data_IF_632043647472
#
_entry.id   IF_632043647472
#
_cell.length_a   1.000
_cell.length_b   1.000
_cell.length_c   1.000
_cell.angle_alpha   90.00
_cell.angle_beta   90.00
_cell.angle_gamma   90.00
#
_symmetry.space_group_name_H-M   'P 1'
#
loop_
_entity.id
_entity.type
_entity.pdbx_description
1 polymer ?
#
# COMPACT_ATOMS: atom_id res chain seq x y z
N UNK A 1 26.44 3.01 -4.62
CA UNK A 1 25.25 3.34 -5.41
C UNK A 1 24.11 2.00 -5.00
N UNK A 2 23.81 1.88 -3.49
CA UNK A 2 22.34 1.24 -2.85
C UNK A 2 21.44 2.40 -2.69
N UNK A 3 20.41 2.26 -3.70
CA UNK A 3 19.20 2.36 -3.20
C UNK A 3 18.56 1.32 -2.98
N UNK A 4 18.57 1.14 -1.44
CA UNK A 4 17.69 -0.28 -1.09
C UNK A 4 16.26 0.03 -1.13
N UNK A 5 15.74 -0.74 -2.22
CA UNK A 5 14.40 -0.63 -2.19
C UNK A 5 13.74 -1.89 -1.36
N UNK A 6 13.27 -1.27 0.10
CA UNK A 6 13.01 -2.56 0.86
C UNK A 6 11.63 -2.52 0.53
N UNK A 7 11.04 -3.67 -0.31
CA UNK A 7 9.97 -4.04 -0.31
C UNK A 7 9.28 -5.05 1.22
N UNK A 8 8.46 -4.03 2.02
CA UNK A 8 8.40 -4.16 2.91
C UNK A 8 6.44 -4.97 2.82
N UNK A 9 6.28 -6.20 2.98
CA UNK A 9 5.01 -6.76 2.98
C UNK A 9 4.54 -6.45 4.64
N UNK A 10 3.27 -5.66 4.54
CA UNK A 10 2.89 -5.62 6.23
C UNK A 10 1.19 -5.86 5.97
N UNK A 11 1.01 -6.84 7.54
CA UNK A 11 -0.47 -7.19 7.64
C UNK A 11 -1.48 -6.84 8.61
N UNK A 12 -2.12 -5.73 8.29
CA UNK A 12 -2.99 -5.53 9.33
C UNK A 12 -4.25 -6.15 9.59
N UNK A 13 -4.30 -6.74 10.57
CA UNK A 13 -5.30 -7.75 10.70
C UNK A 13 -6.66 -6.87 11.87
N UNK A 14 -8.16 -7.54 11.28
CA UNK A 14 -9.33 -6.93 12.09
C UNK A 14 -9.13 -7.61 13.20
N UNK A 15 -9.81 -6.64 14.07
CA UNK A 15 -9.55 -7.47 15.83
C UNK A 15 -11.04 -6.53 16.11
N UNK A 16 -12.20 -6.58 15.73
CA UNK A 16 -13.06 -5.69 16.27
C UNK A 16 -13.11 -6.64 18.05
N UNK A 17 -13.01 -5.70 18.96
CA UNK A 17 -13.95 -6.01 20.25
C UNK A 17 -15.15 -5.80 20.35
N UNK A 18 -15.82 -6.57 20.88
CA UNK A 18 -17.26 -6.26 20.89
C UNK A 18 -17.79 -5.30 21.85
N UNK A 19 -17.92 -3.99 21.80
CA UNK A 19 -18.38 -3.21 22.66
C UNK A 19 -18.05 -1.96 22.17
N UNK A 20 -17.46 -1.44 20.76
CA UNK A 20 -17.40 -0.28 20.32
C UNK A 20 -18.76 -0.01 19.34
N UNK A 21 -19.97 0.26 19.39
CA UNK A 21 -21.00 0.62 18.93
C UNK A 21 -21.52 2.07 18.19
N UNK A 22 -20.01 2.93 18.31
CA UNK A 22 -20.35 4.30 18.25
C UNK A 22 -19.98 4.57 17.01
N UNK A 23 -19.21 3.68 15.84
CA UNK A 23 -18.77 4.21 14.60
C UNK A 23 -19.51 4.17 13.53
N UNK A 24 -20.06 4.79 13.38
CA UNK A 24 -21.49 4.98 12.08
C UNK A 24 -20.57 6.39 10.68
N UNK A 25 -19.35 6.08 10.20
CA UNK A 25 -19.02 6.60 8.86
C UNK A 25 -18.31 5.91 8.74
N UNK A 26 -18.27 5.94 6.79
CA UNK A 26 -16.97 5.61 6.09
C UNK A 26 -16.71 3.94 6.08
N UNK A 27 -16.79 3.42 4.90
CA UNK A 27 -16.61 2.17 4.56
C UNK A 27 -15.00 1.83 5.73
N UNK A 28 -15.25 1.19 6.52
CA UNK A 28 -14.26 1.58 7.87
C UNK A 28 -12.93 0.32 7.14
N UNK A 29 -11.83 1.35 7.44
CA UNK A 29 -10.43 0.51 7.22
C UNK A 29 -10.67 0.61 8.82
N UNK A 30 -9.75 -0.61 9.89
CA UNK A 30 -9.83 -0.62 10.94
C UNK A 30 -8.41 -1.30 11.21
N UNK A 31 -6.98 -0.72 11.01
CA UNK A 31 -5.93 -1.66 11.15
C UNK A 31 -5.94 -1.34 12.72
N UNK A 32 -6.21 -2.49 13.52
CA UNK A 32 -5.87 -1.80 14.79
C UNK A 32 -4.27 -2.87 15.61
N UNK A 33 -4.08 -3.57 14.83
CA UNK A 33 -2.29 -4.04 15.15
C UNK A 33 -1.62 -4.20 13.99
N UNK A 34 -0.40 -3.75 13.77
CA UNK A 34 0.79 -3.72 12.93
C UNK A 34 1.34 -4.86 12.83
N UNK A 35 1.11 -6.23 11.99
CA UNK A 35 2.71 -7.11 12.15
C UNK A 35 3.10 -7.08 11.33
N UNK A 36 4.43 -6.86 11.22
CA UNK A 36 5.32 -7.15 10.29
C UNK A 36 5.72 -8.50 10.34
N UNK A 37 5.56 -9.43 10.17
CA UNK A 37 5.83 -10.77 9.57
C UNK A 37 7.08 -10.59 8.94
N UNK A 38 8.30 -10.90 9.09
CA UNK A 38 9.23 -11.29 8.84
C UNK A 38 9.50 -12.37 8.01
N UNK A 39 8.66 -12.94 6.69
CA UNK A 39 8.83 -13.90 5.77
C UNK A 39 10.21 -13.63 5.50
N UNK A 40 10.96 -14.19 4.70
CA UNK A 40 12.09 -14.53 4.53
C UNK A 40 11.78 -14.68 3.04
N UNK A 41 12.28 -13.11 2.43
CA UNK A 41 12.02 -13.40 0.81
C UNK A 41 12.89 -14.41 0.08
N UNK A 42 11.63 -15.19 -0.15
CA UNK A 42 12.73 -16.37 -1.11
C UNK A 42 12.68 -15.66 -2.61
N UNK A 43 13.73 -15.68 -3.37
CA UNK A 43 13.96 -15.24 -4.55
C UNK A 43 14.06 -16.77 -5.66
N UNK A 44 12.74 -17.16 -6.14
CA UNK A 44 12.72 -18.48 -6.54
C UNK A 44 13.45 -19.02 -8.09
N UNK A 45 13.58 -17.70 -8.83
CA UNK A 45 13.83 -18.03 -10.22
C UNK A 45 14.25 -16.49 -10.87
N UNK A 46 15.25 -16.67 -11.28
CA UNK A 46 15.89 -15.15 -11.96
C UNK A 46 15.96 -15.92 -12.94
N UNK A 47 15.11 -14.81 -14.78
CA UNK A 47 15.44 -14.92 -16.09
C UNK A 47 16.14 -13.70 -16.54
N UNK A 48 17.66 -14.12 -17.05
CA UNK A 48 18.25 -12.91 -17.92
C UNK A 48 18.05 -12.81 -19.20
N UNK A 49 16.97 -11.86 -19.45
CA UNK A 49 16.48 -11.75 -21.36
C UNK A 49 17.55 -10.94 -22.26
N UNK A 50 16.95 -10.87 -22.99
CA UNK A 50 17.84 -9.88 -24.48
C UNK A 50 17.11 -7.89 -24.00
N UNK A 51 15.60 -8.18 -23.38
CA UNK A 51 15.04 -6.77 -23.48
C UNK A 51 15.11 -6.51 -21.47
N UNK A 52 14.27 -7.49 -21.18
CA UNK A 52 13.85 -7.59 -19.80
C UNK A 52 14.74 -8.64 -18.48
N UNK A 53 15.50 -8.35 -17.70
CA UNK A 53 16.17 -9.02 -16.40
C UNK A 53 14.34 -9.04 -15.64
N UNK A 54 13.72 -10.66 -15.09
CA UNK A 54 12.78 -11.17 -14.52
C UNK A 54 13.05 -11.30 -12.92
N UNK A 55 12.49 -11.45 -11.86
CA UNK A 55 13.03 -12.14 -10.66
C UNK A 55 11.60 -12.51 -10.18
N UNK A 56 10.91 -13.84 -10.12
CA UNK A 56 10.00 -14.21 -9.11
C UNK A 56 9.99 -14.66 -7.78
N UNK A 57 9.46 -13.67 -6.89
CA UNK A 57 9.70 -14.23 -5.51
C UNK A 57 8.74 -14.87 -5.18
N UNK A 58 8.92 -15.23 -3.91
CA UNK A 58 7.54 -15.83 -2.97
C UNK A 58 8.12 -15.47 -1.65
N UNK A 59 6.74 -14.52 -1.27
CA UNK A 59 6.92 -14.25 0.52
C UNK A 59 6.23 -15.22 1.26
N UNK A 60 4.93 -15.74 0.92
CA UNK A 60 4.08 -17.15 1.07
C UNK A 60 3.53 -17.68 0.26
N UNK A 61 3.04 -19.01 0.84
CA UNK A 61 1.95 -19.68 0.13
C UNK A 61 1.09 -18.83 -0.59
N UNK A 62 0.73 -17.63 -0.20
CA UNK A 62 -0.56 -16.63 -1.14
C UNK A 62 0.19 -15.54 -1.67
N UNK A 63 1.42 -15.53 -1.05
CA UNK A 63 2.05 -14.15 -1.51
C UNK A 63 3.03 -14.02 -2.56
N UNK A 64 3.09 -13.92 -3.57
CA UNK A 64 4.70 -13.67 -4.85
C UNK A 64 4.37 -12.49 -5.49
N UNK A 65 5.26 -12.00 -5.99
CA UNK A 65 5.58 -11.58 -6.55
C UNK A 65 6.71 -11.17 -7.98
N UNK A 66 6.48 -10.73 -8.82
CA UNK A 66 7.22 -10.66 -10.48
C UNK A 66 8.40 -9.18 -10.41
N UNK A 67 9.04 -9.53 -10.14
CA UNK A 67 9.70 -7.67 -10.51
C UNK A 67 10.28 -7.89 -12.07
N UNK A 68 10.21 -6.49 -12.53
CA UNK A 68 10.61 -7.14 -14.31
C UNK A 68 11.81 -5.93 -14.30
N UNK A 69 12.76 -5.75 -14.68
CA UNK A 69 13.67 -4.62 -14.92
C UNK A 69 13.67 -4.71 -16.40
N UNK A 70 13.34 -4.05 -16.93
CA UNK A 70 13.47 -3.43 -18.77
C UNK A 70 15.01 -2.69 -18.64
N UNK A 71 15.47 -2.78 -19.84
CA UNK A 71 17.05 -2.67 -20.01
C UNK A 71 16.55 -0.66 -20.36
N UNK A 72 15.48 -0.09 -20.89
CA UNK A 72 15.00 1.10 -20.87
C UNK A 72 14.69 1.89 -19.34
N UNK A 73 15.37 1.15 -18.23
CA UNK A 73 15.29 1.92 -17.25
C UNK A 73 13.84 1.56 -16.49
N UNK A 74 12.57 1.05 -16.85
CA UNK A 74 11.48 1.06 -16.40
C UNK A 74 11.41 -0.08 -15.34
N UNK A 75 11.09 -0.17 -14.27
CA UNK A 75 10.62 -1.24 -13.18
C UNK A 75 9.36 -1.18 -12.99
N UNK A 76 8.97 -2.96 -13.12
CA UNK A 76 7.19 -2.85 -12.74
C UNK A 76 7.14 -4.30 -12.23
N UNK A 77 6.32 -3.59 -11.07
CA UNK A 77 6.35 -5.49 -10.20
C UNK A 77 4.92 -5.46 -10.36
N UNK A 78 4.56 -7.22 -10.39
CA UNK A 78 3.47 -7.88 -10.81
C UNK A 78 3.31 -8.73 -9.14
N UNK A 79 2.07 -8.36 -8.41
CA UNK A 79 1.60 -9.26 -7.42
C UNK A 79 0.89 -9.92 -7.88
N UNK A 80 1.47 -11.28 -7.13
CA UNK A 80 -0.55 -12.48 -7.03
C UNK A 80 -0.30 -12.47 -5.70
N UNK A 81 -1.76 -12.17 -4.80
CA UNK A 81 -1.90 -12.28 -3.58
C UNK A 81 -3.86 -13.09 -3.63
N UNK A 82 -3.52 -13.77 -2.67
CA UNK A 82 -4.54 -14.83 -2.34
C UNK A 82 -4.11 -16.65 -3.07
N UNK A 83 -5.05 -17.17 -2.72
CA UNK A 83 -6.07 -17.24 -1.74
C UNK A 83 -5.64 -16.79 -0.40
N UNK A 84 -5.92 -16.13 0.60
CA UNK A 84 -6.12 -15.93 2.04
C UNK A 84 -6.19 -17.15 2.34
N UNK A 85 -5.45 -17.88 3.78
CA UNK A 85 -5.65 -18.99 4.60
C UNK A 85 -7.29 -19.24 5.30
N UNK A 86 -7.97 -20.13 4.99
CA UNK A 86 -9.13 -20.12 5.59
C UNK A 86 -9.03 -20.39 6.94
N UNK A 87 -8.16 -19.50 8.07
CA UNK A 87 -8.58 -19.78 9.20
C UNK A 87 -8.94 -18.33 10.12
N UNK A 88 -10.23 -17.91 9.58
CA UNK A 88 -11.15 -17.03 10.00
C UNK A 88 -10.27 -15.43 10.52
N UNK A 89 -9.25 -15.31 9.65
CA UNK A 89 -8.97 -14.18 9.89
C UNK A 89 -8.50 -12.84 9.21
N UNK A 90 -9.46 -11.71 9.44
CA UNK A 90 -9.23 -10.73 8.76
C UNK A 90 -8.10 -10.03 8.13
N UNK A 91 -7.53 -9.98 6.92
CA UNK A 91 -6.04 -9.52 6.57
C UNK A 91 -6.67 -8.71 5.41
N UNK A 92 -5.92 -7.56 5.64
CA UNK A 92 -5.53 -6.56 4.41
C UNK A 92 -4.40 -6.43 4.59
N UNK A 93 -3.85 -6.76 2.91
CA UNK A 93 -2.61 -6.50 2.41
C UNK A 93 -2.14 -5.46 1.88
N UNK A 94 -0.91 -5.17 2.26
CA UNK A 94 -0.22 -3.59 1.76
C UNK A 94 1.38 -3.88 1.19
N UNK A 95 1.74 -3.30 0.16
CA UNK A 95 2.93 -3.05 -0.19
C UNK A 95 3.71 -1.96 0.48
N UNK A 96 4.51 -1.43 0.91
CA UNK A 96 5.80 -0.72 1.08
C UNK A 96 6.86 -0.52 0.53
N UNK A 97 7.04 0.93 0.30
CA UNK A 97 7.97 0.84 -0.45
C UNK A 97 8.65 2.11 0.46
N UNK A 98 10.11 1.78 0.52
CA UNK A 98 10.74 2.85 1.76
C UNK A 98 12.05 3.12 0.71
N UNK A 99 12.05 4.72 1.04
CA UNK A 99 12.86 5.76 0.76
C UNK A 99 13.90 5.99 1.81
N UNK A 100 14.91 5.61 1.37
CA UNK A 100 16.57 5.87 2.77
C UNK A 100 16.53 7.71 2.30
N UNK A 101 16.03 8.45 3.10
CA UNK A 101 16.50 10.00 2.80
C UNK A 101 16.27 10.70 3.65
N UNK A 102 16.55 12.02 4.47
CA UNK A 102 16.46 13.09 5.13
C UNK A 102 15.19 13.84 4.60
N UNK A 103 14.31 14.47 5.27
CA UNK A 103 13.57 15.52 4.65
C UNK A 103 12.38 15.40 3.77
N UNK A 104 11.79 14.02 3.63
CA UNK A 104 10.93 13.28 2.68
C UNK A 104 9.26 13.62 3.17
N UNK A 105 9.23 14.76 3.05
CA UNK A 105 7.93 15.26 3.77
C UNK A 105 7.25 15.21 2.68
N UNK A 106 6.81 15.41 1.28
CA UNK A 106 6.10 15.91 0.65
C UNK A 106 5.18 14.42 -0.31
N UNK A 107 3.97 14.55 -0.40
CA UNK A 107 3.10 13.11 -1.05
C UNK A 107 1.86 14.07 -1.85
N UNK A 108 2.07 13.53 -3.12
CA UNK A 108 0.75 13.78 -3.45
C UNK A 108 0.03 13.00 -4.45
N UNK A 109 -1.10 12.53 -4.03
CA UNK A 109 -2.00 11.68 -4.93
C UNK A 109 -2.79 12.21 -5.78
N UNK A 110 -3.13 11.52 -7.00
CA UNK A 110 -3.70 12.04 -7.84
C UNK A 110 -5.68 11.88 -7.37
N UNK A 111 -6.11 12.88 -8.36
CA UNK A 111 -7.18 13.10 -8.24
C UNK A 111 -8.01 12.61 -9.30
N UNK A 112 -8.94 11.37 -9.34
CA UNK A 112 -9.38 11.09 -10.30
C UNK A 112 -8.53 11.11 -11.82
N UNK A 113 -7.13 10.64 -11.89
CA UNK A 113 -6.39 10.50 -12.68
C UNK A 113 -5.59 11.85 -13.56
N UNK A 114 -6.21 13.14 -12.45
CA UNK A 114 -5.89 14.45 -13.12
C UNK A 114 -5.12 15.09 -12.20
N UNK A 115 -5.33 15.93 -11.03
CA UNK A 115 -4.63 17.16 -10.85
C UNK A 115 -3.91 15.81 -9.53
N UNK A 116 -2.71 16.07 -9.24
CA UNK A 116 -1.97 16.10 -7.79
C UNK A 116 -2.43 16.77 -6.64
N UNK A 117 -2.85 16.31 -5.62
CA UNK A 117 -3.50 17.00 -4.75
C UNK A 117 -2.75 16.71 -3.87
N UNK A 118 -1.88 17.51 -2.79
CA UNK A 118 -0.91 17.25 -1.64
C UNK A 118 -2.02 16.59 -0.37
N UNK A 119 -1.01 15.64 0.26
CA UNK A 119 -1.44 15.22 1.15
C UNK A 119 -0.69 15.29 2.33
N UNK A 120 -1.36 15.83 3.21
CA UNK A 120 -0.16 16.01 4.90
C UNK A 120 -1.41 15.20 5.84
N UNK A 121 0.18 14.04 6.41
CA UNK A 121 -0.38 13.28 7.50
C UNK A 121 -1.62 13.77 8.66
N UNK A 122 -2.74 13.63 9.23
CA UNK A 122 -3.29 13.30 10.08
C UNK A 122 -4.35 15.28 10.18
N UNK A 123 -3.82 16.01 8.75
CA UNK A 123 -4.52 17.11 8.21
C UNK A 123 -5.56 17.51 7.46
N UNK A 124 -6.23 18.64 7.60
CA UNK A 124 -6.97 18.45 6.61
C UNK A 124 -7.28 19.95 6.78
N UNK A 125 -7.15 20.29 5.47
CA UNK A 125 -7.26 21.87 4.71
C UNK A 125 -8.79 22.71 5.21
N UNK A 126 -9.55 21.47 4.56
CA UNK A 126 -10.94 22.46 4.40
C UNK A 126 -11.93 22.48 5.68
N UNK A 127 -10.96 21.77 6.56
CA UNK A 127 -12.22 21.21 8.28
C UNK A 127 -11.57 22.52 8.91
N UNK A 128 -12.45 23.27 9.69
CA UNK A 128 -11.84 24.34 10.90
C UNK A 128 -11.77 23.15 12.25
N UNK A 129 -10.52 22.55 12.61
CA UNK A 129 -10.51 21.57 13.15
C UNK A 129 -9.97 22.46 14.54
N UNK A 130 -10.53 21.78 15.66
CA UNK A 130 -10.18 22.51 16.77
C UNK A 130 -8.17 22.22 17.11
N UNK A 131 -7.64 23.38 17.62
CA UNK A 131 -6.36 23.37 18.22
C UNK A 131 -5.81 22.17 18.99
N UNK A 132 -7.22 21.19 19.30
CA UNK A 132 -6.60 20.36 20.34
C UNK A 132 -7.01 19.15 19.41
N UNK A 133 -7.19 19.09 18.24
CA UNK A 133 -7.90 18.03 17.52
C UNK A 133 -6.12 16.60 17.18
N UNK A 134 -7.17 15.51 17.57
CA UNK A 134 -6.03 14.37 17.95
C UNK A 134 -6.88 13.52 16.75
N UNK A 135 -6.13 12.69 15.58
CA UNK A 135 -6.71 11.81 14.86
C UNK A 135 -6.38 10.84 15.72
N UNK A 136 -7.45 10.09 15.85
CA UNK A 136 -7.74 8.75 16.69
C UNK A 136 -7.29 7.81 15.69
N UNK A 137 -8.00 8.19 14.55
CA UNK A 137 -7.56 7.15 13.33
C UNK A 137 -6.12 7.35 12.64
N UNK A 138 -5.21 7.37 13.56
CA UNK A 138 -3.81 7.55 12.47
C UNK A 138 -3.46 7.00 11.57
N UNK A 139 -4.21 5.64 11.15
CA UNK A 139 -3.27 5.02 10.34
C UNK A 139 -4.70 5.04 9.26
N UNK A 140 -5.87 4.69 9.49
CA UNK A 140 -7.00 4.63 8.62
C UNK A 140 -7.67 6.31 7.66
N UNK A 141 -7.41 7.12 8.87
CA UNK A 141 -7.99 8.88 7.92
C UNK A 141 -6.60 9.43 7.41
N UNK A 142 -5.73 8.50 7.08
CA UNK A 142 -4.86 9.33 6.50
C UNK A 142 -4.49 7.63 4.69
N UNK A 143 -5.46 7.29 4.85
CA UNK A 143 -5.46 6.66 3.14
C UNK A 143 -6.80 7.13 2.58
N UNK A 144 -5.76 7.23 1.39
CA UNK A 144 -6.36 8.09 0.02
C UNK A 144 -6.68 6.95 -0.87
N UNK A 145 -7.83 7.23 -1.91
CA UNK A 145 -7.78 6.93 -2.80
C UNK A 145 -6.44 7.09 -3.84
N UNK A 146 -5.71 5.90 -4.65
CA UNK A 146 -4.83 6.14 -5.85
C UNK A 146 -5.50 5.71 -7.22
N UNK A 147 -6.07 6.60 -7.75
CA UNK A 147 -6.54 5.84 -9.26
C UNK A 147 -5.40 5.69 -10.51
N UNK A 148 -4.29 6.51 -10.25
CA UNK A 148 -3.78 6.44 -11.40
C UNK A 148 -1.74 6.13 -10.88
N UNK A 149 -1.65 7.31 -9.71
CA UNK A 149 -0.63 7.34 -9.03
C UNK A 149 -0.42 8.19 -7.88
N UNK A 150 1.01 7.79 -7.07
CA UNK A 150 1.32 8.10 -5.91
C UNK A 150 2.70 8.33 -6.35
N UNK A 151 3.19 9.50 -5.24
CA UNK A 151 4.55 10.08 -5.46
C UNK A 151 4.71 10.98 -4.74
N UNK A 152 6.16 10.29 -3.96
CA UNK A 152 7.19 11.55 -3.46
C UNK A 152 7.91 12.54 -4.26
N UNK A 153 7.73 14.04 -3.92
CA UNK A 153 8.95 14.32 -4.83
C UNK A 153 9.80 16.01 -3.46
N UNK A 154 10.59 16.16 -4.33
CA UNK A 154 11.76 17.35 -3.06
C UNK A 154 12.60 16.17 -2.58
N UNK A 155 13.25 15.16 -3.07
CA UNK A 155 13.82 14.38 -1.90
C UNK A 155 15.02 15.14 -2.26
N UNK A 156 15.56 15.31 -0.78
CA UNK A 156 17.33 15.26 -0.61
C UNK A 156 18.05 14.29 -0.60
N UNK A 157 18.86 14.18 -1.67
CA UNK A 157 19.85 12.98 -1.54
C UNK A 157 20.88 13.44 -1.03
N UNK A 158 21.31 13.25 0.50
CA UNK A 158 22.72 14.02 1.19
C UNK A 158 23.65 13.70 0.67
N UNK A 159 23.95 12.98 0.17
CA UNK A 159 25.62 12.20 -0.27
C UNK A 159 25.36 12.89 -1.83
N UNK A 160 24.54 13.46 -2.26
CA UNK A 160 24.52 14.20 -3.60
C UNK A 160 24.35 15.77 -3.47
N UNK A 161 23.66 16.17 -2.10
CA UNK A 161 23.39 17.86 -1.78
C UNK A 161 22.84 18.34 -2.88
N UNK A 162 21.68 17.82 -3.16
CA UNK A 162 20.51 18.28 -4.54
C UNK A 162 19.45 18.01 -4.32
N UNK A 163 18.69 18.53 -4.41
CA UNK A 163 16.64 18.33 -4.02
C UNK A 163 16.84 17.58 -5.83
N UNK A 164 16.61 16.07 -5.68
CA UNK A 164 15.31 15.88 -6.80
C UNK A 164 14.27 16.01 -6.80
N UNK A 165 13.82 16.72 -7.63
CA UNK A 165 12.30 17.24 -7.80
C UNK A 165 11.60 15.81 -7.93
N UNK A 166 11.64 14.87 -8.76
CA UNK A 166 10.66 13.96 -8.36
C UNK A 166 11.82 12.51 -7.67
N UNK A 167 11.28 12.27 -6.97
CA UNK A 167 11.99 11.01 -5.71
C UNK A 167 12.00 9.42 -5.92
N UNK A 168 10.29 9.18 -6.03
CA UNK A 168 9.55 7.77 -5.97
C UNK A 168 8.12 8.44 -7.18
N UNK A 169 8.08 7.89 -7.92
CA UNK A 169 6.82 7.59 -8.50
C UNK A 169 5.86 6.16 -8.53
N UNK A 170 4.78 5.89 -8.21
CA UNK A 170 4.22 4.32 -8.32
C UNK A 170 3.27 5.02 -9.29
N UNK A 171 3.20 4.19 -10.40
CA UNK A 171 1.78 4.07 -11.27
C UNK A 171 0.97 2.91 -11.03
N UNK A 172 -0.44 2.71 -10.65
CA UNK A 172 -1.36 1.79 -10.16
C UNK A 172 -2.21 1.45 -11.53
N UNK A 173 -2.63 -0.01 -12.60
CA UNK A 173 -3.02 -0.76 -12.84
C UNK A 173 -4.52 -0.44 -12.63
N UNK A 174 -4.89 -0.11 -11.73
CA UNK A 174 -6.12 0.04 -10.82
C UNK A 174 -5.91 1.23 -9.46
N UNK A 175 -7.59 1.58 -9.44
CA UNK A 175 -7.48 2.22 -7.82
C UNK A 175 -7.50 1.30 -6.93
N UNK A 176 -6.76 1.70 -6.18
CA UNK A 176 -6.30 1.19 -4.66
C UNK A 176 -6.11 2.08 -3.29
N UNK A 177 -6.15 1.72 -2.18
CA UNK A 177 -6.32 2.91 -0.93
C UNK A 177 -4.87 3.12 -0.92
N UNK A 178 -3.77 4.18 -0.54
CA UNK A 178 -3.06 4.32 -0.57
C UNK A 178 -2.48 5.77 0.20
N UNK A 179 -1.21 5.69 0.62
CA UNK A 179 -0.86 6.71 1.85
C UNK A 179 0.52 6.64 2.64
N UNK A 180 0.83 7.67 3.48
CA UNK A 180 2.24 7.80 4.18
C UNK A 180 1.52 7.80 5.67
N UNK A 181 2.36 6.48 5.96
CA UNK A 181 2.09 6.68 7.40
C UNK A 181 3.43 7.08 8.08
N UNK A 182 4.60 6.81 7.50
CA UNK A 182 6.08 7.49 8.22
C UNK A 182 6.83 8.18 6.77
N UNK A 183 7.37 9.29 7.02
CA UNK A 183 8.45 10.22 6.17
C UNK A 183 9.38 9.53 5.16
N UNK A 184 9.42 9.84 4.19
CA UNK A 184 10.33 8.44 3.15
C UNK A 184 9.44 7.40 3.04
N UNK A 185 8.32 6.74 3.40
CA UNK A 185 7.67 5.80 2.87
C UNK A 185 6.69 5.63 2.19
N UNK A 186 5.53 5.21 0.90
CA UNK A 186 4.77 5.16 0.20
C UNK A 186 3.91 3.32 0.94
N UNK A 187 2.97 3.32 0.28
CA UNK A 187 2.27 2.55 0.63
C UNK A 187 0.69 2.28 0.02
N UNK A 188 0.41 0.97 -0.33
CA UNK A 188 -0.52 1.04 -1.34
C UNK A 188 -0.95 -0.37 -0.76
N UNK A 189 -2.31 -0.30 -0.75
CA UNK A 189 -3.16 -1.64 -0.51
C UNK A 189 -3.53 -2.53 -1.57
N UNK A 190 -2.89 -3.58 -1.35
CA UNK A 190 -3.45 -4.60 -2.37
C UNK A 190 -4.25 -5.77 -2.65
N UNK A 191 -4.93 -5.96 -1.37
CA UNK A 191 -6.04 -6.55 -1.49
C UNK A 191 -6.66 -6.86 0.19
N UNK A 192 -7.48 -6.90 0.21
CA UNK A 192 -8.31 -7.49 1.63
C UNK A 192 -9.56 -8.03 1.58
N UNK A 193 -9.70 -9.27 2.53
CA UNK A 193 -10.62 -9.92 3.00
C UNK A 193 -10.79 -9.61 4.53
N UNK A 194 -12.39 -9.69 4.59
CA UNK A 194 -12.72 -9.14 6.01
C UNK A 194 -13.84 -10.58 6.35
N UNK A 195 -13.60 -11.14 7.95
CA UNK A 195 -14.90 -12.12 8.00
C UNK A 195 -16.09 -12.04 8.47
N UNK A 196 -16.00 -10.19 8.93
CA UNK A 196 -17.13 -9.97 9.76
C UNK A 196 -17.90 -8.94 8.48
N UNK A 197 -19.17 -8.80 8.74
CA UNK A 197 -19.64 -6.88 7.96
C UNK A 197 -19.20 -6.24 8.86
N UNK A 198 -19.25 -4.96 8.10
CA UNK A 198 -19.51 -3.39 8.54
C UNK A 198 -20.50 -2.91 9.29
N UNK A 199 -21.55 -4.20 8.89
CA UNK A 199 -23.06 -3.32 9.07
C UNK A 199 -23.36 -1.98 8.35
N UNK A 200 -22.80 -1.72 7.53
CA UNK A 200 -23.15 -0.67 6.79
C UNK A 200 -24.18 -0.75 5.86
N UNK A 201 -24.65 -2.09 5.84
CA UNK A 201 -26.39 -2.47 4.76
C UNK A 201 -26.33 -3.35 3.61
N UNK A 202 -24.53 -3.45 3.60
CA UNK A 202 -24.57 -4.98 2.56
C UNK A 202 -24.27 -6.40 3.07
N UNK A 203 -24.34 -6.55 4.27
CA UNK A 203 -24.89 -7.68 5.21
C UNK A 203 -24.36 -8.68 4.96
N UNK A 204 -22.88 -8.64 4.60
CA UNK A 204 -21.95 -9.66 4.15
C UNK A 204 -20.37 -9.25 4.52
N UNK A 205 -19.51 -10.21 5.03
CA UNK A 205 -18.33 -10.02 4.89
C UNK A 205 -17.52 -10.05 3.65
N UNK A 206 -16.83 -8.77 3.37
CA UNK A 206 -15.76 -9.18 2.28
C UNK A 206 -14.84 -10.59 2.06
N UNK A 207 -15.53 -11.48 1.66
CA UNK A 207 -14.91 -12.67 1.20
C UNK A 207 -15.02 -13.42 -0.10
N UNK A 208 -14.42 -11.98 -1.22
CA UNK A 208 -14.64 -12.55 -2.78
C UNK A 208 -13.66 -13.82 -3.11
N UNK A 209 -14.08 -14.85 -4.16
CA UNK A 209 -13.65 -15.70 -4.41
C UNK A 209 -13.08 -15.28 -6.05
N UNK A 210 -13.00 -13.94 -6.28
CA UNK A 210 -13.02 -13.75 -7.67
C UNK A 210 -13.55 -14.61 -8.80
N UNK A 211 -13.46 -14.23 -10.06
CA UNK A 211 -13.91 -14.94 -11.44
C UNK A 211 -13.42 -16.05 -11.65
N UNK A 212 -12.07 -16.49 -11.25
CA UNK A 212 -11.71 -18.05 -10.68
C UNK A 212 -12.18 -18.94 -9.48
N UNK A 213 -12.82 -18.17 -9.11
CA UNK A 213 -13.09 -18.79 -7.49
C UNK A 213 -11.92 -19.33 -6.72
N UNK A 214 -10.73 -18.43 -6.64
CA UNK A 214 -9.55 -18.27 -6.28
C UNK A 214 -8.93 -17.90 -5.09
N UNK A 215 -9.81 -16.55 -4.86
CA UNK A 215 -9.67 -15.49 -4.18
C UNK A 215 -8.22 -14.94 -4.56
N UNK A 216 -8.03 -14.93 -5.61
CA UNK A 216 -7.06 -14.47 -6.19
C UNK A 216 -6.50 -13.20 -6.95
N UNK A 217 -6.16 -12.27 -6.55
CA UNK A 217 -5.83 -10.96 -7.26
C UNK A 217 -4.54 -10.54 -7.68
N UNK A 218 -4.67 -10.48 -9.21
CA UNK A 218 -2.99 -10.07 -9.86
C UNK A 218 -3.62 -8.35 -9.95
N UNK A 219 -2.14 -7.59 -9.86
CA UNK A 219 -1.44 -6.33 -9.39
C UNK A 219 -0.34 -5.91 -10.14
N UNK A 220 -0.63 -4.75 -11.29
CA UNK A 220 0.87 -4.05 -11.84
C UNK A 220 0.51 -2.51 -11.20
N UNK A 221 2.25 -2.75 -11.15
CA UNK A 221 2.59 -1.51 -11.14
C UNK A 221 4.12 -1.33 -11.73
N UNK A 222 3.79 0.22 -11.91
CA UNK A 222 5.19 0.61 -12.92
C UNK A 222 6.13 1.99 -12.08
#
# INVERSE_FOLDING_TARGET
MECTYLFLFKLYTDIDHPSDENKKEVKIYKSLLSYSFLHYLNILKITRGNLVDEAYIEYSSWASMIVRLYHNGELEVEWTIGPFPSDMIGRETIIRYTIDGNDVQYRDTDSSGRRLIKRLRNHRDDWSLPIQYHEIQNITGNYYPIVNRIMIKNILLEWLNEKIPFGLAIYTDRSHGGTSLNDGQLELMLHRQTVYDDNLGVNEPLMELGLDNKGKYYLKCK
#
